data_IF_913216846543
#
_entry.id   IF_913216846543
#
_cell.length_a   1.000
_cell.length_b   1.000
_cell.length_c   1.000
_cell.angle_alpha   90.00
_cell.angle_beta   90.00
_cell.angle_gamma   90.00
#
_symmetry.space_group_name_H-M   'P 1'
#
loop_
_entity.id
_entity.type
_entity.pdbx_description
1 polymer ?
#
# COMPACT_ATOMS: atom_id res chain seq x y z
N UNK A 1 -11.51 59.19 44.62
CA UNK A 1 -12.05 57.98 43.86
C UNK A 1 -11.12 57.71 42.99
N UNK A 2 -10.42 56.60 43.15
CA UNK A 2 -9.36 56.09 42.05
C UNK A 2 -9.96 55.05 41.54
N UNK A 3 -10.41 55.05 40.03
CA UNK A 3 -10.60 53.63 39.27
C UNK A 3 -9.70 53.28 39.07
N UNK A 4 -9.78 52.02 39.82
CA UNK A 4 -8.61 50.91 39.01
C UNK A 4 -9.19 50.26 37.70
N UNK A 5 -7.83 50.18 36.93
CA UNK A 5 -8.42 49.52 35.36
C UNK A 5 -8.19 47.83 35.42
N UNK A 6 -9.28 47.15 35.00
CA UNK A 6 -9.39 46.10 35.47
C UNK A 6 -8.28 45.70 34.05
N UNK A 7 -6.74 44.81 33.89
CA UNK A 7 -6.16 44.38 33.08
C UNK A 7 -6.81 42.63 32.22
N UNK A 8 -7.68 42.97 31.42
CA UNK A 8 -8.49 42.12 30.56
C UNK A 8 -7.03 41.29 29.98
N UNK A 9 -6.21 40.05 30.73
CA UNK A 9 -5.40 39.18 29.73
C UNK A 9 -5.91 38.54 28.94
N UNK A 10 -5.99 38.82 27.36
CA UNK A 10 -6.66 38.53 26.45
C UNK A 10 -5.94 37.32 26.21
N UNK A 11 -6.29 35.75 26.43
CA UNK A 11 -5.41 34.79 26.08
C UNK A 11 -5.63 34.41 24.94
N UNK A 12 -4.45 34.69 24.05
CA UNK A 12 -4.02 34.41 22.74
C UNK A 12 -4.85 32.74 22.68
N UNK A 13 -5.59 32.59 20.67
CA UNK A 13 -5.85 31.44 20.88
C UNK A 13 -5.27 30.62 20.44
N UNK A 14 -5.29 29.36 21.36
CA UNK A 14 -3.52 28.95 20.81
C UNK A 14 -4.06 27.84 19.75
N UNK A 15 -3.18 27.71 19.04
CA UNK A 15 -3.12 27.52 17.62
C UNK A 15 -3.33 26.02 17.73
N UNK A 16 -4.37 25.45 17.46
CA UNK A 16 -4.77 24.07 17.34
C UNK A 16 -3.70 23.43 16.43
N UNK A 17 -3.15 22.28 17.02
CA UNK A 17 -2.14 21.52 16.44
C UNK A 17 -3.02 20.77 15.66
N UNK A 18 -2.31 20.24 14.06
CA UNK A 18 -2.94 19.53 13.44
C UNK A 18 -3.31 18.26 14.16
N UNK A 19 -4.35 17.01 13.89
CA UNK A 19 -4.38 15.53 14.58
C UNK A 19 -3.58 14.87 13.73
N UNK A 20 -2.82 13.56 14.55
CA UNK A 20 -2.21 12.94 13.93
C UNK A 20 -2.82 11.93 13.01
N UNK A 21 -2.39 11.68 12.04
CA UNK A 21 -2.60 11.27 10.95
C UNK A 21 -2.06 9.82 11.22
N UNK A 22 -2.72 8.57 10.79
CA UNK A 22 -2.28 7.09 10.88
C UNK A 22 -2.57 6.16 9.64
N UNK A 23 -1.13 5.72 9.33
CA UNK A 23 -1.84 4.58 8.20
C UNK A 23 -1.41 3.41 8.50
N UNK A 24 -2.43 2.46 8.16
CA UNK A 24 -2.31 0.89 8.58
C UNK A 24 -2.29 0.66 7.19
N UNK A 25 -1.62 -0.59 7.34
CA UNK A 25 -1.86 -1.72 5.87
C UNK A 25 -2.87 -2.56 6.44
N UNK A 26 -3.15 -2.99 5.11
CA UNK A 26 -4.29 -4.07 5.76
C UNK A 26 -4.12 -5.62 5.57
N UNK A 27 -2.92 -5.95 4.86
CA UNK A 27 -2.90 -7.52 4.84
C UNK A 27 -1.42 -8.05 5.72
N UNK A 28 -2.06 -8.99 6.27
CA UNK A 28 -0.74 -8.94 7.64
C UNK A 28 -0.53 -8.15 8.77
N UNK A 29 -1.07 -7.46 8.67
CA UNK A 29 -1.56 -5.81 9.55
C UNK A 29 -2.93 -6.14 9.92
N UNK A 30 -3.80 -5.83 9.51
CA UNK A 30 -5.16 -6.24 10.04
C UNK A 30 -5.83 -7.55 9.52
N UNK A 31 -5.45 -8.15 8.64
CA UNK A 31 -5.82 -9.38 8.43
C UNK A 31 -4.88 -10.48 8.20
N UNK A 32 -4.97 -11.72 8.75
CA UNK A 32 -3.72 -12.95 8.60
C UNK A 32 -4.28 -13.63 6.89
N UNK A 33 -3.62 -12.54 6.22
CA UNK A 33 -4.38 -12.90 4.41
C UNK A 33 -3.25 -14.14 4.08
N UNK A 34 -2.00 -14.17 4.91
CA UNK A 34 -1.16 -15.47 4.53
C UNK A 34 -1.22 -16.71 4.93
N UNK A 35 -2.31 -16.84 6.28
CA UNK A 35 -3.01 -18.19 6.28
C UNK A 35 -4.04 -18.33 5.39
N UNK A 36 -5.26 -17.32 5.10
CA UNK A 36 -6.04 -17.47 4.61
C UNK A 36 -5.48 -17.31 3.14
N UNK A 37 -5.47 -16.37 2.45
CA UNK A 37 -5.98 -16.37 0.92
C UNK A 37 -4.92 -16.01 0.12
N UNK A 38 -3.36 -15.61 0.63
CA UNK A 38 -2.35 -15.17 -0.21
C UNK A 38 -1.97 -16.74 -1.15
N UNK A 39 -1.57 -17.55 -0.75
CA UNK A 39 -1.15 -18.50 -1.29
C UNK A 39 -1.86 -19.22 -2.81
N UNK A 40 -3.14 -18.85 -2.77
CA UNK A 40 -4.20 -18.71 -3.85
C UNK A 40 -4.00 -17.71 -4.69
N UNK A 41 -3.88 -16.42 -4.66
CA UNK A 41 -3.28 -14.93 -5.16
C UNK A 41 -2.15 -15.51 -5.91
N UNK A 42 -1.11 -16.02 -5.08
CA UNK A 42 0.35 -16.15 -5.33
C UNK A 42 0.26 -17.09 -6.68
N UNK A 43 -0.40 -18.09 -6.53
CA UNK A 43 -0.98 -18.99 -7.62
C UNK A 43 -1.32 -18.49 -8.78
N UNK A 44 -2.62 -17.79 -8.93
CA UNK A 44 -3.05 -17.32 -9.65
C UNK A 44 -2.57 -16.55 -10.42
N UNK A 45 -1.43 -15.02 -9.72
CA UNK A 45 -0.64 -14.25 -10.45
C UNK A 45 0.45 -15.16 -11.17
N UNK A 46 1.27 -16.28 -10.38
CA UNK A 46 1.97 -17.35 -11.54
C UNK A 46 1.27 -17.91 -12.67
N UNK A 47 -0.17 -18.54 -12.43
CA UNK A 47 -0.57 -18.66 -13.94
C UNK A 47 -0.85 -17.56 -15.03
N UNK A 48 -1.46 -16.38 -14.54
CA UNK A 48 -1.13 -15.22 -15.53
C UNK A 48 -0.39 -14.92 -16.17
N UNK A 49 0.99 -14.96 -15.38
CA UNK A 49 2.18 -15.12 -15.89
C UNK A 49 2.66 -15.77 -17.10
N UNK A 50 2.84 -17.11 -16.41
CA UNK A 50 2.88 -18.38 -17.64
C UNK A 50 1.97 -17.66 -18.89
N UNK A 51 0.28 -17.55 -19.04
CA UNK A 51 -0.46 -17.67 -20.25
C UNK A 51 0.23 -16.04 -20.38
N UNK A 52 0.75 -15.13 -20.28
CA UNK A 52 1.06 -13.70 -20.87
C UNK A 52 2.34 -13.87 -21.55
N UNK A 53 3.01 -14.52 -20.78
CA UNK A 53 4.16 -14.41 -21.50
C UNK A 53 5.31 -15.18 -22.20
N UNK A 54 4.14 -16.26 -21.89
CA UNK A 54 4.60 -17.67 -22.72
C UNK A 54 5.78 -17.85 -22.17
N UNK A 55 5.42 -18.23 -20.47
CA UNK A 55 7.09 -18.86 -20.39
C UNK A 55 6.81 -20.35 -19.08
N UNK A 56 7.44 -20.58 -18.89
CA UNK A 56 7.42 -22.20 -17.84
C UNK A 56 7.18 -21.13 -16.50
N UNK A 57 6.24 -22.36 -15.39
CA UNK A 57 5.94 -22.16 -14.19
C UNK A 57 7.20 -21.42 -13.15
N UNK A 58 8.21 -22.34 -13.46
CA UNK A 58 9.30 -21.63 -12.89
C UNK A 58 9.88 -20.86 -12.78
N UNK A 59 9.86 -20.05 -14.22
CA UNK A 59 10.24 -18.89 -14.58
C UNK A 59 9.48 -17.44 -13.95
N UNK A 60 7.85 -17.78 -14.49
CA UNK A 60 7.25 -17.08 -13.63
C UNK A 60 6.89 -17.10 -12.37
N UNK A 61 7.18 -17.74 -11.59
CA UNK A 61 6.82 -17.62 -10.50
C UNK A 61 8.61 -16.92 -9.85
N UNK A 62 9.19 -17.12 -10.80
CA UNK A 62 10.36 -16.28 -10.39
C UNK A 62 10.54 -14.81 -10.31
N UNK A 63 10.09 -14.56 -11.53
CA UNK A 63 9.47 -13.13 -11.97
C UNK A 63 8.56 -12.40 -11.03
N UNK A 64 7.39 -13.56 -10.86
CA UNK A 64 6.43 -13.01 -9.57
C UNK A 64 7.19 -12.25 -8.39
N UNK A 65 7.99 -12.86 -7.44
CA UNK A 65 9.06 -12.89 -6.33
C UNK A 65 9.63 -11.87 -6.94
N UNK A 66 10.81 -11.82 -7.92
CA UNK A 66 11.11 -10.63 -8.17
C UNK A 66 10.67 -9.50 -8.50
N UNK A 67 9.36 -9.14 -9.02
CA UNK A 67 8.91 -8.10 -8.56
C UNK A 67 7.94 -7.90 -7.66
N UNK A 68 7.77 -8.37 -7.20
CA UNK A 68 7.23 -8.83 -5.79
C UNK A 68 7.97 -7.73 -4.65
N UNK A 69 9.20 -8.48 -4.99
CA UNK A 69 10.23 -8.28 -3.65
C UNK A 69 11.18 -6.63 -4.25
N UNK A 70 11.25 -6.11 -5.29
CA UNK A 70 11.39 -5.03 -5.92
C UNK A 70 10.72 -4.01 -6.04
N UNK A 71 9.43 -3.96 -5.90
CA UNK A 71 8.60 -2.85 -6.06
C UNK A 71 7.44 -2.92 -5.43
N UNK A 72 7.23 -3.89 -4.33
CA UNK A 72 6.06 -4.02 -3.96
C UNK A 72 5.18 -4.71 -4.52
N UNK A 73 4.90 -5.16 -5.72
CA UNK A 73 3.80 -5.72 -6.02
C UNK A 73 4.16 -5.90 -7.49
N UNK A 74 4.09 -7.36 -7.52
CA UNK A 74 3.99 -8.20 -8.93
C UNK A 74 3.80 -7.22 -9.83
N UNK A 75 2.32 -6.69 -9.75
CA UNK A 75 1.90 -5.86 -11.65
C UNK A 75 2.56 -4.72 -11.94
N UNK A 76 3.01 -3.88 -10.70
CA UNK A 76 4.06 -3.03 -10.99
C UNK A 76 5.16 -3.39 -12.22
N UNK A 77 5.97 -4.24 -11.09
CA UNK A 77 7.12 -5.17 -12.42
C UNK A 77 6.55 -5.70 -13.84
N UNK A 78 5.41 -6.19 -13.92
CA UNK A 78 5.07 -6.52 -15.15
C UNK A 78 4.58 -5.45 -16.16
N UNK A 79 3.75 -4.31 -15.32
CA UNK A 79 3.88 -2.80 -15.97
C UNK A 79 4.91 -2.19 -16.61
N UNK A 80 5.84 -2.57 -15.86
CA UNK A 80 7.78 -1.56 -16.31
C UNK A 80 8.18 -2.81 -17.02
N UNK A 81 8.30 -3.49 -17.29
CA UNK A 81 8.78 -4.29 -17.57
C UNK A 81 8.07 -5.46 -19.01
N UNK A 82 7.31 -5.74 -19.09
CA UNK A 82 6.52 -6.51 -20.35
C UNK A 82 5.36 -5.68 -20.57
N UNK A 83 5.04 -4.37 -20.49
CA UNK A 83 4.05 -4.14 -20.97
C UNK A 83 2.38 -4.45 -20.35
N UNK A 84 2.55 -5.21 -19.40
CA UNK A 84 1.18 -5.44 -19.17
C UNK A 84 -0.17 -4.54 -18.83
N UNK A 85 -0.72 -4.21 -19.38
CA UNK A 85 -2.35 -3.57 -18.32
C UNK A 85 -2.66 -4.11 -17.60
N UNK A 86 -2.90 -3.01 -16.65
CA UNK A 86 -3.75 -3.66 -15.05
C UNK A 86 -4.84 -4.03 -15.47
N UNK A 87 -5.36 -3.28 -15.96
CA UNK A 87 -6.94 -4.02 -16.67
C UNK A 87 -7.20 -5.22 -16.53
N UNK A 88 -6.35 -5.66 -17.56
CA UNK A 88 -5.75 -6.99 -17.89
C UNK A 88 -5.69 -8.16 -16.87
N UNK A 89 -5.30 -7.55 -16.19
CA UNK A 89 -4.80 -8.21 -15.08
C UNK A 89 -5.58 -8.55 -13.83
N UNK A 90 -6.30 -7.36 -13.30
CA UNK A 90 -7.43 -7.29 -12.13
C UNK A 90 -9.20 -7.37 -12.93
#
# INVERSE_FOLDING_TARGET
>A
MTRSRVRTHSRPAASRRPAPVWFFDLDDTLHDASHAIASTIDRRMTDYVVKHLDVDEVEANRLRLTYWRRYGATLLGLMRHHAVDAHHFL
#
